data_IF_294343228665
#
_entry.id   IF_294343228665
#
_cell.length_a   1.000
_cell.length_b   1.000
_cell.length_c   1.000
_cell.angle_alpha   90.00
_cell.angle_beta   90.00
_cell.angle_gamma   90.00
#
_symmetry.space_group_name_H-M   'P 1'
#
loop_
_entity.id
_entity.type
_entity.pdbx_description
1 polymer ?
#
# COMPACT_ATOMS: atom_id res chain seq x y z
N UNK A 1 9.88 10.65 -29.44
CA UNK A 1 9.10 9.86 -29.16
C UNK A 1 8.78 10.11 -27.68
N UNK A 2 8.19 10.88 -27.01
CA UNK A 2 7.79 10.93 -25.10
C UNK A 2 7.32 9.42 -24.65
N UNK A 3 8.25 9.41 -24.09
CA UNK A 3 7.62 7.86 -23.45
C UNK A 3 6.77 7.96 -22.82
N UNK A 4 5.54 7.56 -22.69
CA UNK A 4 4.56 7.83 -21.63
C UNK A 4 5.37 7.07 -20.23
N UNK A 5 5.94 7.56 -19.49
CA UNK A 5 6.34 6.76 -17.99
C UNK A 5 5.10 6.20 -17.58
N UNK A 6 4.51 5.61 -16.98
CA UNK A 6 2.93 4.81 -16.64
C UNK A 6 3.94 5.08 -15.23
N UNK A 7 2.98 5.85 -14.01
CA UNK A 7 3.63 6.09 -12.84
C UNK A 7 2.68 5.09 -12.07
N UNK A 8 3.35 3.74 -12.19
CA UNK A 8 2.94 2.93 -11.36
C UNK A 8 3.05 2.80 -9.93
N UNK A 9 3.81 3.96 -9.29
CA UNK A 9 4.22 4.09 -8.43
C UNK A 9 3.24 5.13 -6.99
N UNK A 10 2.41 4.24 -6.42
CA UNK A 10 1.76 4.58 -5.59
C UNK A 10 0.58 3.91 -4.50
N UNK A 11 0.70 2.20 -5.30
CA UNK A 11 0.00 1.79 -3.96
C UNK A 11 1.17 0.92 -3.00
N UNK A 12 2.62 1.51 -3.54
CA UNK A 12 3.71 0.72 -2.41
C UNK A 12 3.45 1.73 -1.33
N UNK A 13 3.25 2.96 -1.48
CA UNK A 13 3.19 3.85 -0.03
C UNK A 13 2.01 3.74 0.99
N UNK A 14 0.85 3.28 -0.03
CA UNK A 14 -0.35 2.75 0.87
C UNK A 14 0.08 1.92 2.56
N UNK A 15 0.35 2.68 2.85
CA UNK A 15 0.96 1.76 4.07
C UNK A 15 0.24 1.04 4.86
N UNK A 16 -0.02 -0.04 5.44
CA UNK A 16 -0.79 -0.94 6.28
C UNK A 16 -1.00 0.06 7.69
N UNK A 17 -2.68 -0.46 8.15
CA UNK A 17 -3.15 0.25 9.07
C UNK A 17 -2.11 0.67 10.82
N UNK A 18 -2.24 1.61 10.99
CA UNK A 18 -0.85 1.66 12.23
C UNK A 18 -1.19 0.53 13.24
N UNK A 19 -2.37 0.36 13.52
CA UNK A 19 -2.96 -0.47 14.55
C UNK A 19 -4.07 -1.44 13.43
N UNK A 20 -3.92 -2.83 13.64
CA UNK A 20 -5.20 -3.29 12.92
C UNK A 20 -6.11 -4.08 14.12
N UNK A 21 -7.32 -3.42 13.77
CA UNK A 21 -8.95 -4.19 14.91
C UNK A 21 -8.60 -5.56 15.22
N UNK A 22 -9.01 -5.95 16.07
CA UNK A 22 -8.84 -7.25 16.63
C UNK A 22 -9.66 -8.29 16.00
N UNK A 23 -9.60 -9.82 15.78
CA UNK A 23 -10.67 -9.99 14.94
C UNK A 23 -12.03 -10.62 15.13
N UNK A 24 -12.62 -9.84 15.95
CA UNK A 24 -13.34 -9.93 16.65
C UNK A 24 -14.33 -7.85 16.19
N UNK A 25 -13.77 -7.78 15.76
CA UNK A 25 -14.28 -6.55 15.20
C UNK A 25 -15.03 -6.80 13.68
N UNK A 26 -16.63 -6.43 13.92
CA UNK A 26 -17.49 -6.72 12.70
C UNK A 26 -17.78 -5.44 11.71
N UNK A 27 -16.99 -4.53 12.51
CA UNK A 27 -17.07 -3.25 11.08
C UNK A 27 -16.80 -3.45 9.77
N UNK A 28 -17.02 -3.18 9.03
CA UNK A 28 -16.49 -3.18 7.33
C UNK A 28 -15.56 -2.13 7.17
N UNK A 29 -15.40 -1.01 7.66
CA UNK A 29 -14.51 0.14 8.19
C UNK A 29 -14.35 0.22 9.60
N UNK A 30 -12.34 0.86 9.59
CA UNK A 30 -11.87 1.00 10.45
C UNK A 30 -10.93 2.38 10.26
N UNK A 31 -10.79 3.17 11.23
CA UNK A 31 -10.07 4.20 11.30
C UNK A 31 -8.77 4.37 12.15
N UNK A 32 -7.53 3.76 11.92
CA UNK A 32 -6.24 3.93 12.67
C UNK A 32 -6.36 4.81 13.21
N UNK A 33 -5.29 5.21 14.50
CA UNK A 33 -4.94 6.40 15.38
C UNK A 33 -4.37 7.63 14.44
N UNK A 34 -4.21 7.36 13.30
CA UNK A 34 -3.26 8.26 12.04
C UNK A 34 -5.02 9.33 11.15
N UNK A 35 -6.13 8.32 11.62
CA UNK A 35 -7.23 8.99 11.13
C UNK A 35 -7.25 8.32 10.25
N UNK A 36 -6.72 7.57 9.23
CA UNK A 36 -7.27 7.38 8.09
C UNK A 36 -7.96 5.69 7.93
N UNK A 37 -8.86 5.76 6.93
CA UNK A 37 -9.89 4.28 6.83
C UNK A 37 -9.16 3.44 5.92
N UNK A 38 -9.22 2.56 6.89
CA UNK A 38 -9.34 1.01 6.03
C UNK A 38 -10.34 0.58 5.69
N UNK A 39 -10.30 -0.27 4.78
CA UNK A 39 -11.49 -1.37 4.38
C UNK A 39 -11.50 -2.39 4.56
N UNK A 40 -12.24 -3.79 5.26
CA UNK A 40 -11.84 -4.82 5.34
C UNK A 40 -12.32 -5.41 4.15
N UNK A 41 -11.23 -6.56 3.82
CA UNK A 41 -10.99 -7.08 2.30
C UNK A 41 -10.82 -8.56 3.04
N UNK A 42 -11.07 -9.93 2.17
CA UNK A 42 -10.90 -10.77 2.44
C UNK A 42 -12.09 -12.01 2.39
N UNK A 43 -11.26 -13.05 1.87
CA UNK A 43 -12.08 -14.40 1.61
C UNK A 43 -11.67 -15.61 2.65
N UNK A 44 -12.94 -16.08 2.84
CA UNK A 44 -12.73 -17.49 3.69
C UNK A 44 -12.16 -17.12 5.06
N UNK A 45 -12.76 -16.28 5.72
CA UNK A 45 -11.67 -15.99 6.82
C UNK A 45 -10.64 -15.07 7.21
N UNK A 46 -9.34 -15.09 5.94
CA UNK A 46 -8.41 -14.32 5.94
C UNK A 46 -8.82 -12.85 5.90
N UNK A 47 -8.41 -11.92 6.45
CA UNK A 47 -8.85 -10.34 6.13
C UNK A 47 -7.59 -9.75 6.19
N UNK A 48 -7.97 -8.86 5.57
CA UNK A 48 -6.30 -7.74 5.14
C UNK A 48 -7.15 -6.46 5.43
N UNK A 49 -6.44 -5.65 5.62
CA UNK A 49 -7.06 -4.16 5.69
C UNK A 49 -6.41 -3.40 4.66
N UNK A 50 -7.24 -2.88 4.09
CA UNK A 50 -6.50 -2.32 2.41
C UNK A 50 -6.94 -0.70 2.81
N UNK A 51 -6.26 0.45 2.26
CA UNK A 51 -6.65 2.28 2.51
C UNK A 51 -6.97 2.27 1.46
N UNK A 52 -8.52 3.02 2.36
CA UNK A 52 -9.29 3.41 1.23
C UNK A 52 -9.21 4.91 0.54
N UNK A 53 -8.99 4.57 -0.79
CA UNK A 53 -8.49 5.58 -1.80
C UNK A 53 -9.26 6.65 -2.38
N UNK A 54 -9.09 7.72 -2.59
CA UNK A 54 -10.46 8.70 -3.11
C UNK A 54 -10.28 9.19 -4.87
N UNK A 55 -11.04 9.36 -4.98
CA UNK A 55 -10.95 9.80 -6.87
C UNK A 55 -9.49 10.28 -7.02
N UNK A 56 -9.03 11.10 -6.39
CA UNK A 56 -8.08 11.69 -6.34
C UNK A 56 -6.46 11.06 -6.29
N UNK A 57 -6.88 9.95 -6.03
CA UNK A 57 -5.60 8.50 -5.71
C UNK A 57 -5.26 8.49 -4.36
N UNK A 58 -5.46 9.35 -3.79
CA UNK A 58 -4.88 9.69 -2.29
C UNK A 58 -5.72 8.80 -1.23
N UNK A 59 -4.96 8.26 -0.27
CA UNK A 59 -5.49 7.54 1.09
C UNK A 59 -6.89 8.88 1.79
N UNK A 60 -7.99 7.81 2.35
CA UNK A 60 -8.82 8.95 2.77
C UNK A 60 -8.43 9.09 4.30
N UNK A 61 -7.93 10.40 4.84
CA UNK A 61 -7.26 10.51 6.33
C UNK A 61 -8.29 11.87 6.50
N UNK A 62 -7.83 11.97 7.99
CA UNK A 62 -8.92 13.27 8.55
C UNK A 62 -10.08 12.68 9.10
N UNK A 63 -10.33 11.96 9.92
CA UNK A 63 -11.79 11.20 10.17
C UNK A 63 -11.18 10.45 11.52
N UNK A 64 -12.28 10.26 12.63
CA UNK A 64 -12.27 10.52 14.17
C UNK A 64 -11.50 9.08 14.22
N UNK A 65 -10.20 8.43 15.12
CA UNK A 65 -10.25 6.98 15.45
C UNK A 65 -11.19 6.33 15.79
N UNK A 66 -11.13 4.95 15.47
CA UNK A 66 -12.23 3.80 15.41
C UNK A 66 -11.61 3.73 17.49
N UNK A 67 -12.60 3.85 18.19
CA UNK A 67 -12.30 3.20 19.46
C UNK A 67 -12.83 1.62 19.60
N UNK A 68 -11.45 0.92 19.67
CA UNK A 68 -11.42 -0.58 19.64
C UNK A 68 -11.00 -0.76 20.59
N UNK A 69 -11.24 -1.66 21.34
CA UNK A 69 -9.86 -2.35 22.33
C UNK A 69 -9.23 -3.36 21.71
N UNK A 70 -8.04 -3.66 22.08
CA UNK A 70 -7.34 -4.58 21.31
C UNK A 70 -6.75 -4.50 20.01
N UNK A 71 -6.93 -3.11 19.52
CA UNK A 71 -6.23 -2.66 18.32
C UNK A 71 -4.32 -2.93 18.92
N UNK A 72 -4.21 -3.95 17.42
CA UNK A 72 -2.79 -4.16 17.55
C UNK A 72 -1.66 -3.25 16.52
N UNK A 73 -0.39 -2.98 16.98
CA UNK A 73 0.46 -2.35 16.26
C UNK A 73 0.75 -3.71 14.61
N UNK A 74 0.48 -2.94 13.71
CA UNK A 74 0.89 -4.17 12.30
C UNK A 74 2.21 -4.18 12.37
N UNK A 75 2.48 -5.31 11.45
CA UNK A 75 4.11 -5.93 11.37
C UNK A 75 4.29 -4.78 10.54
N UNK A 76 5.41 -3.72 11.12
CA UNK A 76 6.26 -3.10 10.02
C UNK A 76 6.67 -3.53 8.64
N UNK A 77 6.23 -2.95 7.77
CA UNK A 77 6.76 -3.66 6.24
C UNK A 77 8.51 -3.73 6.04
N UNK A 78 8.81 -5.02 5.58
CA UNK A 78 9.76 -5.22 5.67
C UNK A 78 10.78 -3.58 4.81
N UNK A 79 11.73 -3.02 5.58
CA UNK A 79 12.58 -1.95 4.79
C UNK A 79 13.91 -3.24 3.99
N UNK A 80 13.36 -3.68 3.02
CA UNK A 80 14.11 -4.31 1.81
C UNK A 80 15.05 -3.47 1.74
N UNK A 81 15.92 -3.43 1.16
CA UNK A 81 17.15 -2.27 0.17
C UNK A 81 16.49 -2.28 -0.95
N UNK A 82 16.43 -0.53 -1.52
CA UNK A 82 15.69 -0.22 -2.87
C UNK A 82 15.83 -1.09 -3.52
N UNK A 83 15.13 -1.31 -4.27
CA UNK A 83 15.28 -2.05 -6.00
C UNK A 83 16.37 -1.05 -6.67
N UNK A 84 17.33 -2.32 -6.63
CA UNK A 84 18.78 -1.80 -7.55
C UNK A 84 18.49 -2.09 -9.02
N UNK A 85 18.69 -0.95 -9.72
CA UNK A 85 18.10 -1.05 -10.98
C UNK A 85 19.06 -1.30 -11.93
N UNK A 86 18.87 -2.22 -12.70
CA UNK A 86 20.31 -3.18 -13.37
C UNK A 86 20.65 -2.92 -15.07
N UNK A 87 21.06 -1.77 -14.72
CA UNK A 87 21.65 -1.35 -16.22
C UNK A 87 22.34 -1.59 -17.11
N UNK A 88 22.40 -2.42 -18.19
CA UNK A 88 22.57 -3.15 -19.41
C UNK A 88 23.60 -2.37 -19.89
N UNK A 89 24.67 -2.72 -19.76
CA UNK A 89 26.04 -1.64 -20.67
C UNK A 89 25.28 -2.09 -21.93
N UNK A 90 25.68 -0.92 -22.73
CA UNK A 90 25.60 -0.43 -24.14
C UNK A 90 26.63 -1.02 -25.02
N UNK A 91 27.65 -2.27 -24.89
CA UNK A 91 28.51 -3.27 -25.35
C UNK A 91 27.99 -4.09 -26.06
N UNK A 92 26.61 -4.53 -25.39
CA UNK A 92 25.96 -5.67 -25.84
C UNK A 92 24.65 -5.45 -27.05
N UNK A 93 25.03 -4.31 -27.49
CA UNK A 93 23.78 -3.98 -28.75
C UNK A 93 24.40 -4.69 -29.96
N UNK A 94 24.13 -5.86 -30.32
CA UNK A 94 24.24 -5.86 -31.46
C UNK A 94 24.20 -5.08 -32.99
N UNK A 95 25.55 -4.21 -33.42
CA UNK A 95 25.31 -3.46 -34.67
C UNK A 95 24.20 -4.49 -35.76
N UNK A 96 23.24 -3.48 -35.91
CA UNK A 96 22.56 -3.12 -36.71
C UNK A 96 23.33 -3.23 -38.48
N UNK A 97 23.36 -4.63 -38.93
CA UNK A 97 24.07 -4.67 -40.46
C UNK A 97 23.45 -3.93 -41.64
N UNK A 98 24.58 -3.89 -42.28
CA UNK A 98 24.72 -2.91 -42.90
C UNK A 98 23.81 -3.22 -44.50
#
# INVERSE_FOLDING_TARGET
MSTLSAQAQSLRNATAPAEFPPASFAGKQYVDSRGCIFIRAGIDGNVTWVPRVGRDRKQVCGYKPTAVAGATAGPAAPRGPAPVEITVPAAAQPAAGT
#
